data_IF_151509577240
#
_entry.id   IF_151509577240
#
_cell.length_a   1.000
_cell.length_b   1.000
_cell.length_c   1.000
_cell.angle_alpha   90.00
_cell.angle_beta   90.00
_cell.angle_gamma   90.00
#
_symmetry.space_group_name_H-M   'P 1'
#
loop_
_entity.id
_entity.type
_entity.pdbx_description
1 polymer ?
#
# COMPACT_ATOMS: atom_id res chain seq x y z
N UNK A 1 -20.05 16.07 39.41
CA UNK A 1 -21.37 16.39 38.43
C UNK A 1 -20.97 16.01 36.93
N UNK A 2 -21.65 14.90 36.77
CA UNK A 2 -21.99 13.77 35.86
C UNK A 2 -22.40 14.68 34.63
N UNK A 3 -21.80 14.87 33.39
CA UNK A 3 -22.55 15.23 32.10
C UNK A 3 -23.47 14.15 31.91
N UNK A 4 -24.67 15.02 31.51
CA UNK A 4 -25.72 13.99 30.62
C UNK A 4 -25.51 13.36 29.55
N UNK A 5 -26.36 12.69 29.01
CA UNK A 5 -26.01 12.21 27.43
C UNK A 5 -26.51 13.68 26.60
N UNK A 6 -27.43 14.30 27.01
CA UNK A 6 -27.63 15.24 26.30
C UNK A 6 -26.76 16.25 25.81
N UNK A 7 -26.09 16.43 26.71
CA UNK A 7 -24.60 16.95 27.10
C UNK A 7 -23.57 16.76 26.09
N UNK A 8 -23.42 15.58 26.30
CA UNK A 8 -22.38 14.70 25.42
C UNK A 8 -22.65 14.79 23.59
N UNK A 9 -23.97 14.42 23.42
CA UNK A 9 -24.52 14.67 22.24
C UNK A 9 -24.20 16.55 21.64
N UNK A 10 -24.47 17.58 22.25
CA UNK A 10 -24.40 18.59 21.98
C UNK A 10 -22.72 18.84 21.59
N UNK A 11 -22.30 18.28 22.69
CA UNK A 11 -20.19 18.48 22.56
C UNK A 11 -20.04 17.62 20.91
N UNK A 12 -20.47 16.78 21.00
CA UNK A 12 -20.19 15.74 19.55
C UNK A 12 -20.63 16.41 18.31
N UNK A 13 -21.59 17.60 18.35
CA UNK A 13 -22.71 18.07 17.21
C UNK A 13 -21.50 19.42 16.85
N UNK A 14 -21.11 19.90 18.32
CA UNK A 14 -20.18 21.52 17.97
C UNK A 14 -18.88 20.78 17.38
N UNK A 15 -18.26 19.43 17.70
CA UNK A 15 -17.09 19.32 17.02
C UNK A 15 -16.65 18.64 15.74
N UNK A 16 -17.67 19.20 14.97
CA UNK A 16 -18.04 18.93 13.41
C UNK A 16 -18.04 19.42 12.73
N UNK A 17 -17.20 20.75 12.62
CA UNK A 17 -17.42 21.75 11.62
C UNK A 17 -17.42 21.15 9.83
N UNK A 18 -18.70 20.62 9.61
CA UNK A 18 -18.77 20.39 8.19
C UNK A 18 -18.61 21.47 7.20
N UNK A 19 -17.36 21.52 6.63
CA UNK A 19 -17.19 22.31 5.50
C UNK A 19 -17.31 21.75 4.05
N UNK A 20 -18.31 22.69 3.71
CA UNK A 20 -19.32 22.15 2.37
C UNK A 20 -17.86 23.47 0.91
N UNK A 21 -17.35 22.56 0.33
CA UNK A 21 -16.15 23.89 -0.71
C UNK A 21 -16.94 23.43 -2.17
N UNK A 22 -17.04 24.49 -2.87
CA UNK A 22 -17.50 24.44 -4.25
C UNK A 22 -16.47 24.86 -5.34
N UNK A 23 -16.33 24.20 -6.21
CA UNK A 23 -15.38 24.57 -7.04
C UNK A 23 -14.02 24.10 -6.67
N UNK A 24 -12.64 25.83 -7.11
CA UNK A 24 -11.65 25.51 -6.41
C UNK A 24 -11.54 26.06 -5.57
N UNK A 25 -12.54 26.54 -4.19
CA UNK A 25 -11.79 26.94 -3.31
C UNK A 25 -11.45 25.56 -2.41
N UNK A 26 -11.94 24.39 -2.49
CA UNK A 26 -10.89 23.21 -1.94
C UNK A 26 -9.31 23.15 -2.04
N UNK A 27 -8.71 23.77 -3.41
CA UNK A 27 -7.64 24.15 -3.83
C UNK A 27 -7.24 24.92 -3.25
N UNK A 28 -7.64 26.42 -2.89
CA UNK A 28 -7.54 27.24 -2.43
C UNK A 28 -7.00 27.18 -0.99
N UNK A 29 -8.01 26.46 0.11
CA UNK A 29 -7.54 25.89 1.31
C UNK A 29 -6.51 25.06 1.74
N UNK A 30 -6.67 23.93 0.78
CA UNK A 30 -5.68 23.05 1.48
C UNK A 30 -4.75 22.68 0.45
N UNK A 31 -4.85 23.43 -0.99
CA UNK A 31 -3.80 23.22 -2.19
C UNK A 31 -3.86 21.97 -2.67
N UNK A 32 -3.00 21.49 -3.21
CA UNK A 32 -2.49 20.05 -3.58
C UNK A 32 -2.45 19.03 -2.73
N UNK A 33 -3.25 18.64 -1.71
CA UNK A 33 -3.39 17.36 -1.42
C UNK A 33 -2.59 16.17 -1.85
N UNK A 34 -1.03 16.21 -1.23
CA UNK A 34 -0.27 15.20 -1.60
C UNK A 34 -0.71 13.75 -1.06
N UNK A 35 -1.53 12.93 -1.63
CA UNK A 35 -1.31 11.77 -1.15
C UNK A 35 0.32 11.33 -0.83
N UNK A 36 0.37 10.44 0.30
CA UNK A 36 1.82 10.05 0.56
C UNK A 36 1.32 8.69 0.35
N UNK A 37 1.63 7.99 -0.92
CA UNK A 37 1.44 6.81 -0.83
C UNK A 37 3.03 5.75 -0.39
N UNK A 38 3.44 6.95 0.11
CA UNK A 38 5.20 7.02 0.82
C UNK A 38 4.97 6.66 1.80
N UNK A 39 3.66 6.53 2.70
CA UNK A 39 3.71 6.06 4.19
C UNK A 39 4.69 4.72 4.60
N UNK A 40 6.07 4.52 4.00
CA UNK A 40 7.07 3.61 4.66
C UNK A 40 6.84 3.16 6.05
N UNK A 41 6.32 2.85 6.14
CA UNK A 41 6.35 1.87 7.61
C UNK A 41 7.67 1.25 7.89
N UNK A 42 8.26 1.86 8.54
CA UNK A 42 9.81 1.17 8.96
C UNK A 42 9.26 0.08 10.29
N UNK A 43 10.00 -1.11 10.34
CA UNK A 43 9.94 -2.23 11.18
C UNK A 43 10.64 -3.10 11.31
N UNK A 44 10.91 -3.57 12.33
CA UNK A 44 12.34 -5.03 12.74
C UNK A 44 11.85 -6.19 12.34
N UNK A 45 12.52 -6.26 11.71
CA UNK A 45 13.06 -7.74 11.46
C UNK A 45 14.45 -8.78 11.35
N UNK A 46 13.99 -9.48 12.72
CA UNK A 46 15.41 -10.07 13.27
C UNK A 46 16.35 -8.67 13.49
N UNK A 47 15.94 -8.43 14.39
CA UNK A 47 16.70 -7.24 14.86
C UNK A 47 17.61 -6.02 13.57
N UNK A 48 16.99 -6.17 12.64
CA UNK A 48 17.17 -4.71 11.61
C UNK A 48 16.02 -4.07 11.04
N UNK A 49 15.99 -2.85 11.23
CA UNK A 49 14.91 -1.90 10.65
C UNK A 49 15.01 -2.35 9.10
N UNK A 50 13.70 -2.95 8.58
CA UNK A 50 13.62 -2.91 7.47
C UNK A 50 12.69 -1.95 6.34
N UNK A 51 12.49 -1.83 5.61
CA UNK A 51 11.63 -0.88 4.66
C UNK A 51 10.29 -2.13 4.50
N UNK A 52 9.37 -1.86 4.55
CA UNK A 52 7.90 -2.29 4.23
C UNK A 52 7.64 -1.73 3.06
N UNK A 53 7.01 -2.85 2.11
CA UNK A 53 6.66 -2.30 1.47
C UNK A 53 7.26 -2.22 -0.71
N UNK A 54 8.70 -1.83 -0.15
CA UNK A 54 9.65 -1.77 -1.15
C UNK A 54 10.19 -2.90 -1.95
N UNK A 55 10.24 -3.01 -3.36
CA UNK A 55 11.09 -4.16 -3.48
C UNK A 55 12.38 -3.90 -3.54
N UNK A 56 13.30 -4.54 -3.19
CA UNK A 56 14.43 -4.27 -3.25
C UNK A 56 15.20 -5.76 -4.18
N UNK A 57 16.50 -5.78 -4.80
CA UNK A 57 16.87 -6.98 -5.20
C UNK A 57 17.15 -7.71 -4.05
N UNK A 58 16.64 -9.17 -4.44
CA UNK A 58 17.05 -10.21 -3.73
C UNK A 58 18.06 -11.26 -3.48
N UNK A 59 18.01 -12.14 -2.62
CA UNK A 59 19.01 -12.98 -2.85
C UNK A 59 19.11 -14.62 -3.55
N UNK A 60 17.68 -15.03 -2.99
CA UNK A 60 17.36 -16.50 -3.73
C UNK A 60 16.52 -16.32 -5.06
N UNK A 61 15.99 -14.63 -5.23
CA UNK A 61 15.36 -14.12 -6.23
C UNK A 61 15.55 -13.03 -6.84
N UNK A 62 15.06 -12.38 -7.86
CA UNK A 62 15.52 -11.59 -8.30
C UNK A 62 14.77 -10.03 -7.68
N UNK A 63 13.89 -10.40 -6.85
CA UNK A 63 13.79 -9.25 -5.62
C UNK A 63 13.09 -9.77 -4.48
N UNK A 64 13.28 -8.88 -3.20
CA UNK A 64 12.87 -9.44 -2.47
C UNK A 64 11.74 -8.44 -1.41
N UNK A 65 10.76 -8.33 -1.26
CA UNK A 65 9.91 -7.64 0.06
C UNK A 65 9.53 -8.09 1.15
N UNK A 66 9.65 -6.75 2.36
CA UNK A 66 9.25 -7.38 3.25
C UNK A 66 7.66 -6.58 3.53
N UNK A 67 6.66 -7.70 3.92
CA UNK A 67 5.43 -7.40 4.35
C UNK A 67 5.03 -7.63 5.76
N UNK A 68 4.17 -6.65 6.21
CA UNK A 68 3.44 -7.36 7.21
C UNK A 68 1.96 -7.89 6.48
N UNK A 69 1.92 -9.29 7.95
CA UNK A 69 0.76 -9.65 7.13
C UNK A 69 -0.09 -8.80 8.03
N UNK A 70 -1.48 -8.73 7.56
CA UNK A 70 -2.40 -7.61 8.18
C UNK A 70 -3.20 -8.55 9.99
N UNK A 71 -2.82 -10.03 9.60
CA UNK A 71 -4.25 -10.59 10.41
C UNK A 71 -2.80 -11.23 11.85
N UNK A 72 -1.35 -11.76 11.39
CA UNK A 72 -0.58 -11.94 12.80
C UNK A 72 0.51 -10.73 12.77
N UNK A 73 0.45 -9.43 11.99
CA UNK A 73 1.46 -8.45 12.58
C UNK A 73 2.54 -8.90 11.98
N UNK A 74 2.90 -9.73 12.03
CA UNK A 74 4.56 -10.45 12.09
C UNK A 74 4.58 -9.73 10.54
N UNK A 75 6.02 -9.48 10.28
CA UNK A 75 6.85 -9.66 9.04
C UNK A 75 7.23 -10.30 8.12
N UNK A 76 7.11 -11.17 6.89
CA UNK A 76 7.44 -11.54 5.86
C UNK A 76 8.31 -11.39 4.98
N UNK A 77 9.05 -12.31 4.66
CA UNK A 77 10.16 -11.72 3.39
C UNK A 77 9.35 -12.51 2.63
N UNK A 78 8.99 -12.15 1.51
CA UNK A 78 8.62 -12.62 0.36
C UNK A 78 9.84 -12.20 -1.00
N UNK A 79 10.46 -13.54 -1.66
CA UNK A 79 10.65 -13.63 -2.35
C UNK A 79 9.94 -13.48 -3.70
N UNK A 80 10.45 -12.68 -4.99
CA UNK A 80 9.40 -12.81 -6.70
C UNK A 80 10.82 -12.42 -7.34
N UNK A 81 9.90 -12.62 -8.59
CA UNK A 81 10.42 -12.82 -9.83
C UNK A 81 12.21 -13.79 -10.08
N UNK A 82 12.25 -14.04 -11.44
CA UNK A 82 13.17 -14.73 -11.66
C UNK A 82 14.57 -13.78 -12.02
N UNK A 83 15.69 -14.63 -11.79
CA UNK A 83 16.97 -13.83 -11.67
C UNK A 83 17.19 -13.39 -12.78
N UNK A 84 17.26 -14.58 -13.45
CA UNK A 84 17.89 -14.22 -14.93
C UNK A 84 17.21 -13.89 -16.37
N UNK A 85 15.50 -13.48 -16.10
CA UNK A 85 14.92 -13.32 -17.00
C UNK A 85 14.78 -11.75 -17.01
N UNK A 86 14.50 -10.56 -18.03
CA UNK A 86 14.13 -9.39 -18.25
C UNK A 86 12.99 -9.07 -18.06
N UNK A 87 11.90 -8.22 -17.84
CA UNK A 87 10.81 -7.49 -17.98
C UNK A 87 10.90 -6.91 -19.28
N UNK A 88 10.16 -7.47 -20.21
CA UNK A 88 10.40 -6.12 -21.57
C UNK A 88 8.97 -5.25 -21.24
N UNK A 89 9.18 -4.32 -21.06
CA UNK A 89 8.10 -3.00 -20.67
C UNK A 89 7.80 -2.53 -21.69
N UNK A 90 8.28 -2.13 -22.40
CA UNK A 90 7.81 -1.77 -23.70
C UNK A 90 6.94 -2.55 -25.04
N UNK A 91 7.40 -3.55 -24.44
CA UNK A 91 6.38 -4.77 -25.23
C UNK A 91 4.41 -4.66 -24.48
N UNK A 92 3.80 -4.26 -25.06
CA UNK A 92 2.26 -4.31 -24.76
C UNK A 92 1.71 -5.46 -24.25
N UNK A 93 1.96 -6.41 -25.89
CA UNK A 93 1.31 -7.68 -26.03
C UNK A 93 2.02 -8.65 -24.69
N UNK A 94 3.24 -8.53 -24.32
CA UNK A 94 4.10 -9.66 -23.23
C UNK A 94 3.02 -9.26 -21.95
N UNK A 95 2.75 -7.80 -21.43
CA UNK A 95 2.30 -7.83 -20.49
C UNK A 95 0.54 -8.03 -20.35
N UNK A 96 -0.27 -7.75 -21.65
CA UNK A 96 -1.12 -9.30 -21.28
C UNK A 96 -1.20 -10.26 -21.06
N UNK A 97 -0.19 -11.18 -21.93
CA UNK A 97 0.14 -12.52 -21.72
C UNK A 97 0.81 -12.68 -20.59
N UNK A 98 1.36 -12.11 -19.56
CA UNK A 98 1.94 -12.68 -18.60
C UNK A 98 0.62 -11.88 -17.81
N UNK A 99 0.13 -10.61 -17.63
CA UNK A 99 -1.40 -10.85 -16.74
C UNK A 99 -2.54 -12.03 -16.96
N UNK A 100 -2.75 -12.21 -18.26
CA UNK A 100 -3.78 -13.55 -18.53
C UNK A 100 -3.36 -14.75 -17.47
N UNK A 101 -1.83 -15.34 -17.77
CA UNK A 101 -1.58 -16.62 -17.48
C UNK A 101 -1.43 -16.43 -15.91
N UNK A 102 -1.35 -15.20 -14.82
CA UNK A 102 -1.26 -15.01 -13.80
C UNK A 102 -2.51 -14.68 -12.97
N UNK A 103 -3.55 -14.18 -13.84
CA UNK A 103 -5.00 -13.44 -12.98
C UNK A 103 -4.44 -12.47 -12.38
N UNK A 104 -3.77 -11.78 -13.18
CA UNK A 104 -2.88 -10.34 -12.60
C UNK A 104 -4.59 -9.31 -12.23
N UNK A 105 -5.59 -9.62 -12.36
CA UNK A 105 -6.99 -9.05 -12.28
C UNK A 105 -7.22 -9.59 -10.53
N UNK A 106 -7.07 -10.33 -10.17
CA UNK A 106 -7.15 -10.45 -8.85
C UNK A 106 -6.07 -11.31 -8.39
N UNK A 107 -5.02 -10.56 -8.19
CA UNK A 107 -3.44 -11.07 -7.92
C UNK A 107 -3.32 -11.90 -6.19
N UNK A 108 -4.03 -11.38 -5.64
CA UNK A 108 -4.74 -12.28 -4.18
C UNK A 108 -3.67 -11.29 -2.86
N UNK A 109 -3.27 -11.38 -2.03
CA UNK A 109 -2.68 -10.68 -0.79
C UNK A 109 -1.15 -10.41 -1.27
N UNK A 110 -1.03 -8.78 -0.34
CA UNK A 110 0.74 -8.85 -0.30
C UNK A 110 1.44 -9.71 0.07
N UNK A 111 0.93 -10.90 0.53
CA UNK A 111 1.93 -12.01 1.51
C UNK A 111 2.11 -13.10 -0.04
N UNK A 112 1.55 -13.17 -0.56
CA UNK A 112 1.81 -13.59 -1.96
C UNK A 112 2.78 -13.27 -3.37
N UNK A 113 3.87 -13.70 -3.47
CA UNK A 113 4.54 -13.72 -4.54
C UNK A 113 3.74 -13.32 -6.01
N UNK A 114 2.48 -13.72 -6.01
CA UNK A 114 2.10 -13.19 -7.46
C UNK A 114 1.35 -11.77 -7.02
N UNK A 115 1.41 -11.23 -6.16
CA UNK A 115 0.71 -10.11 -6.14
C UNK A 115 1.86 -9.02 -6.37
N UNK A 116 3.32 -9.27 -6.28
CA UNK A 116 4.33 -8.73 -6.46
C UNK A 116 4.78 -8.32 -7.47
N UNK A 117 4.55 -9.76 -8.24
CA UNK A 117 5.03 -10.03 -9.33
C UNK A 117 4.02 -9.16 -11.10
N UNK A 118 3.10 -9.30 -10.40
CA UNK A 118 1.85 -8.52 -11.45
C UNK A 118 1.97 -7.35 -10.72
N UNK A 119 2.38 -6.28 -9.83
CA UNK A 119 2.85 -4.89 -9.84
C UNK A 119 4.11 -4.73 -10.47
N UNK A 120 4.82 -5.72 -9.95
CA UNK A 120 6.25 -5.27 -11.11
C UNK A 120 6.50 -4.82 -12.45
N UNK A 121 5.17 -6.06 -13.03
CA UNK A 121 4.85 -5.98 -14.74
C UNK A 121 4.45 -5.04 -15.26
#
# INVERSE_FOLDING_TARGET
MTKTFKQYLNETEQGYMEETYDGDDFFANYGEMWYNDDLIDEAEYQGRKVRLGKPMRGDVKKFKVYVKDPKTKNIKKVNFGDPNMKIKKSNPARRRSFRARHNCDNPGPRTKARYWSCRKW
#
